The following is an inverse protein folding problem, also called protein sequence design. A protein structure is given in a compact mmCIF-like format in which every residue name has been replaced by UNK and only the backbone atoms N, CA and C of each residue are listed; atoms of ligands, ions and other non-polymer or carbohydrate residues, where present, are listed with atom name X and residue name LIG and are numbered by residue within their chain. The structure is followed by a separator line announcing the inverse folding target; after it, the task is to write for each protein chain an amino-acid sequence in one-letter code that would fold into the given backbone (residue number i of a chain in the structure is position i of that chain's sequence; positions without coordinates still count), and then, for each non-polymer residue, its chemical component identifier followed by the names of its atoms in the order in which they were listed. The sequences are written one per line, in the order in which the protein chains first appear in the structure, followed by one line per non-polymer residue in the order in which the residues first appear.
data_IF_435637835214
#
_entry.id   IF_435637835214
#
_cell.length_a   1.000
_cell.length_b   1.000
_cell.length_c   1.000
_cell.angle_alpha   90.00
_cell.angle_beta   90.00
_cell.angle_gamma   90.00
#
_symmetry.space_group_name_H-M   'P 1'
#
loop_
_entity.id
_entity.type
_entity.pdbx_description
1 polymer ?
#
# COMPACT_ATOMS: atom_id res chain seq x y z
N UNK A 1 -10.82 -15.58 7.42
CA UNK A 1 -10.29 -15.83 5.86
C UNK A 1 -9.28 -14.11 5.67
N UNK A 2 -8.28 -13.98 5.84
CA UNK A 2 -7.64 -12.69 6.22
C UNK A 2 -7.79 -11.70 4.85
N UNK A 3 -7.90 -12.53 3.81
CA UNK A 3 -8.04 -11.91 2.38
C UNK A 3 -9.30 -11.28 1.56
N UNK A 4 -10.58 -10.93 3.10
CA UNK A 4 -11.57 -10.34 2.61
C UNK A 4 -11.37 -8.71 3.06
N UNK A 5 -9.67 -8.30 3.57
CA UNK A 5 -9.31 -7.08 3.80
C UNK A 5 -8.65 -6.82 2.29
N UNK A 6 -7.67 -7.34 1.87
CA UNK A 6 -7.56 -6.80 0.36
C UNK A 6 -8.81 -6.90 -0.69
N UNK A 7 -9.53 -7.81 -0.81
CA UNK A 7 -10.86 -7.59 -1.39
C UNK A 7 -11.31 -6.49 -1.19
N UNK A 8 -11.86 -5.52 0.31
CA UNK A 8 -12.36 -4.86 0.67
C UNK A 8 -11.60 -3.66 0.33
N UNK A 9 -10.34 -3.81 0.07
CA UNK A 9 -9.71 -2.24 0.36
C UNK A 9 -9.05 -2.22 -1.21
N UNK A 10 -8.75 -3.11 -1.92
CA UNK A 10 -8.23 -3.12 -3.25
C UNK A 10 -8.67 -2.00 -4.28
N UNK A 11 -10.21 -1.72 -4.22
CA UNK A 11 -10.86 -0.88 -5.00
C UNK A 11 -10.04 0.53 -4.81
N UNK A 12 -10.16 0.83 -3.35
CA UNK A 12 -9.14 1.99 -2.74
C UNK A 12 -8.06 2.27 -3.11
N UNK A 13 -7.05 1.46 -2.99
CA UNK A 13 -5.80 1.16 -3.31
C UNK A 13 -5.42 1.22 -4.54
N UNK A 14 -6.29 0.76 -5.51
CA UNK A 14 -6.04 1.10 -6.92
C UNK A 14 -6.60 2.81 -7.64
N UNK A 15 -7.68 3.47 -6.53
CA UNK A 15 -7.94 4.94 -6.71
C UNK A 15 -6.75 5.58 -6.36
N UNK A 16 -6.19 5.16 -5.04
CA UNK A 16 -4.83 5.81 -4.64
C UNK A 16 -3.34 5.79 -5.45
N UNK A 17 -3.29 4.50 -5.78
CA UNK A 17 -1.96 4.32 -6.72
C UNK A 17 -2.44 5.05 -8.19
N UNK A 18 -3.42 5.32 -8.91
CA UNK A 18 -4.27 5.83 -10.15
C UNK A 18 -3.69 7.08 -10.07
N UNK A 19 -4.16 7.76 -8.97
CA UNK A 19 -3.88 9.22 -8.65
C UNK A 19 -2.33 9.51 -8.39
N UNK A 20 -1.67 8.74 -7.22
CA UNK A 20 -0.33 8.65 -7.66
C UNK A 20 0.39 8.39 -9.21
N UNK A 21 -0.06 7.69 -9.63
CA UNK A 21 0.54 7.88 -11.27
C UNK A 21 0.00 8.82 -12.15
N UNK A 22 -1.19 8.67 -11.95
CA UNK A 22 -1.27 10.09 -12.73
C UNK A 22 -0.91 11.39 -12.72
N UNK A 23 -0.54 11.58 -11.10
CA UNK A 23 -0.14 12.83 -11.40
C UNK A 23 1.89 12.95 -10.92
N UNK A 24 2.01 13.90 -10.85
CA UNK A 24 2.21 15.17 -12.16
C UNK A 24 2.03 14.56 -14.04
N UNK A 25 1.16 15.50 -14.88
CA UNK A 25 0.68 14.59 -15.49
C UNK A 25 1.72 14.38 -16.69
N UNK A 26 3.12 15.45 -16.40
CA UNK A 26 4.02 15.79 -17.36
C UNK A 26 5.04 15.99 -16.39
N UNK A 27 6.63 16.06 -16.91
CA UNK A 27 6.72 15.06 -17.97
C UNK A 27 6.56 13.97 -17.59
N UNK A 28 6.66 12.47 -18.55
CA UNK A 28 6.40 11.05 -18.26
C UNK A 28 7.69 10.51 -19.03
N UNK A 29 8.94 10.77 -18.05
CA UNK A 29 10.15 9.94 -18.99
C UNK A 29 10.22 8.52 -18.13
N UNK A 30 10.97 7.65 -18.70
CA UNK A 30 10.88 6.66 -18.76
C UNK A 30 11.14 5.76 -16.92
N UNK A 31 12.57 6.17 -16.80
CA UNK A 31 12.81 6.55 -15.35
C UNK A 31 11.76 6.59 -14.12
N UNK A 32 10.91 7.86 -14.19
CA UNK A 32 10.04 7.74 -13.71
C UNK A 32 8.68 6.57 -13.60
N UNK A 33 8.04 6.07 -15.13
CA UNK A 33 7.53 4.72 -14.74
C UNK A 33 7.70 3.78 -14.30
N UNK A 34 9.50 3.71 -14.20
CA UNK A 34 9.98 2.35 -14.25
C UNK A 34 9.91 2.80 -12.47
N UNK A 35 10.44 3.98 -11.74
CA UNK A 35 10.15 4.32 -10.57
C UNK A 35 8.83 3.94 -9.62
N UNK A 36 7.71 4.31 -10.53
CA UNK A 36 6.26 4.39 -9.88
C UNK A 36 5.66 3.05 -9.84
N UNK A 37 6.25 2.24 -11.26
CA UNK A 37 5.81 0.60 -11.52
C UNK A 37 6.49 0.13 -9.59
N UNK A 38 7.47 0.04 -9.77
CA UNK A 38 8.38 -0.51 -8.43
C UNK A 38 7.83 0.03 -6.91
N UNK A 39 7.55 1.50 -6.75
CA UNK A 39 6.53 2.08 -5.38
C UNK A 39 5.87 1.50 -5.56
N UNK A 40 4.40 1.18 -6.92
CA UNK A 40 3.13 0.82 -6.59
C UNK A 40 3.57 -0.85 -5.90
N UNK A 41 4.33 -1.69 -6.89
CA UNK A 41 4.20 -2.95 -6.75
C UNK A 41 4.90 -3.43 -5.27
N UNK A 42 5.89 -2.28 -4.88
CA UNK A 42 6.29 -2.32 -3.14
C UNK A 42 4.86 -2.23 -2.40
N UNK A 43 4.20 -1.22 -2.60
CA UNK A 43 3.13 -0.70 -1.59
C UNK A 43 2.20 -2.03 -1.42
N UNK A 44 2.01 -2.44 -2.96
CA UNK A 44 1.07 -4.25 -2.77
C UNK A 44 1.95 -4.88 -1.40
N UNK A 45 2.99 -5.49 -2.10
CA UNK A 45 3.53 -6.15 -1.12
C UNK A 45 3.78 -5.62 0.49
N UNK A 46 4.00 -4.59 0.48
CA UNK A 46 4.29 -4.23 1.99
C UNK A 46 2.81 -4.41 2.93
N UNK A 47 1.89 -3.64 1.89
CA UNK A 47 0.33 -3.90 2.41
C UNK A 47 0.00 -5.17 2.28
N UNK A 48 0.17 -6.05 1.93
CA UNK A 48 -0.49 -7.63 2.17
C UNK A 48 0.56 -8.41 3.35
N UNK A 49 2.04 -8.24 3.71
CA UNK A 49 2.46 -8.46 4.44
C UNK A 49 2.12 -8.19 5.88
N UNK A 50 1.87 -6.59 5.56
CA UNK A 50 1.35 -5.97 7.07
C UNK A 50 -0.19 -6.54 7.51
N UNK A 51 -0.96 -6.63 6.19
CA UNK A 51 -2.42 -7.48 6.37
C UNK A 51 -2.36 -8.69 6.98
N UNK A 52 -1.41 -9.59 6.98
CA UNK A 52 -0.85 -10.69 7.30
C UNK A 52 -0.31 -10.75 8.98
N UNK A 53 0.35 -9.92 8.65
CA UNK A 53 0.53 -9.79 10.43
C UNK A 53 -0.38 -8.55 11.18
N UNK A 54 -1.18 -8.15 11.16
CA UNK A 54 -2.32 -7.67 12.03
C UNK A 54 -3.20 -8.79 12.17
N UNK A 55 -3.52 -9.22 10.78
CA UNK A 55 -4.42 -10.77 11.13
C UNK A 55 -3.62 -11.75 12.05
N UNK A 56 -2.70 -12.10 12.02
CA UNK A 56 -1.60 -12.71 13.05
C UNK A 56 -1.69 -12.22 15.05
N UNK A 57 -1.52 -10.56 14.50
CA UNK A 57 -1.11 -10.09 15.71
C UNK A 57 -2.71 -10.32 16.36
N UNK A 58 -4.15 -9.71 15.76
CA UNK A 58 -5.32 -9.47 16.50
C UNK A 58 -5.56 -11.44 17.23
N UNK A 59 -4.84 -12.04 16.19
CA UNK A 59 -5.79 -13.57 16.53
C UNK A 59 -4.97 -14.25 17.96
N UNK A 60 -4.01 -13.66 17.71
CA UNK A 60 -2.56 -13.75 18.93
C UNK A 60 -3.48 -13.55 20.60
N UNK A 61 -4.00 -11.68 20.45
CA UNK A 61 -4.65 -11.05 21.51
C UNK A 61 -5.83 -11.92 21.96
N UNK A 62 -6.36 -13.09 21.45
CA UNK A 62 -7.59 -13.68 21.44
C UNK A 62 -8.98 -12.97 21.57
N UNK A 63 -8.96 -11.55 20.22
CA UNK A 63 -9.69 -10.64 19.70
C UNK A 63 -10.89 -11.81 19.27
N UNK A 64 -11.98 -11.68 19.95
CA UNK A 64 -13.08 -12.20 19.32
C UNK A 64 -13.87 -11.23 18.49
N UNK A 65 -14.43 -12.21 17.72
CA UNK A 65 -15.14 -11.73 16.43
C UNK A 65 -14.28 -11.06 14.92
N UNK A 66 -14.53 -10.11 14.90
CA UNK A 66 -14.30 -9.41 13.61
C UNK A 66 -12.56 -8.34 14.08
N UNK A 67 -12.36 -8.29 15.19
CA UNK A 67 -11.37 -7.70 15.46
C UNK A 67 -9.81 -8.13 14.71
N UNK A 68 -9.46 -9.10 14.40
CA UNK A 68 -8.76 -9.56 13.69
C UNK A 68 -8.71 -9.29 12.42
N UNK A 69 -9.91 -8.86 12.12
CA UNK A 69 -10.14 -8.37 10.42
C UNK A 69 -9.69 -6.93 10.51
N UNK A 70 -10.44 -5.75 11.41
CA UNK A 70 -10.00 -4.52 11.51
C UNK A 70 -8.38 -4.33 11.66
N UNK A 71 -7.63 -5.15 12.54
CA UNK A 71 -6.32 -4.80 12.80
C UNK A 71 -5.45 -5.64 11.08
N UNK A 72 -5.89 -6.23 10.34
CA UNK A 72 -5.35 -6.48 8.97
C UNK A 72 -5.71 -5.74 8.11
N UNK A 73 -6.67 -4.95 7.83
CA UNK A 73 -7.40 -3.86 7.25
C UNK A 73 -6.51 -2.71 7.50
N UNK A 74 -6.43 -2.36 9.06
CA UNK A 74 -5.66 -1.27 9.40
C UNK A 74 -4.36 -1.02 9.09
N UNK A 75 -3.28 -2.59 9.52
CA UNK A 75 -2.31 -2.47 9.07
C UNK A 75 -1.94 -3.11 7.58
N UNK A 76 -2.73 -3.57 6.82
CA UNK A 76 -2.85 -3.22 5.54
C UNK A 76 -2.76 -1.59 4.83
N UNK A 77 -3.50 -1.01 5.57
CA UNK A 77 -3.94 0.37 4.87
C UNK A 77 -2.53 1.41 5.42
N UNK A 78 -2.30 1.12 6.99
CA UNK A 78 -1.22 1.85 7.37
C UNK A 78 0.07 1.45 6.07
N UNK A 79 0.66 0.29 6.22
CA UNK A 79 1.74 -0.52 5.20
C UNK A 79 1.61 0.69 4.10
N UNK A 80 0.70 0.29 2.87
CA UNK A 80 0.42 1.08 1.90
C UNK A 80 0.53 2.73 1.91
N UNK A 81 0.14 3.30 2.55
CA UNK A 81 0.44 4.34 2.23
C UNK A 81 1.04 5.17 2.61
N UNK A 82 2.32 4.34 4.23
CA UNK A 82 3.57 4.40 4.64
C UNK A 82 4.28 4.57 3.26
N UNK A 83 4.01 3.79 2.15
CA UNK A 83 5.24 3.30 1.12
C UNK A 83 4.74 4.52 0.02
N UNK A 84 3.84 4.69 -0.10
CA UNK A 84 3.04 6.02 -0.84
C UNK A 84 3.96 7.25 -0.66
N UNK A 85 3.76 7.54 0.76
CA UNK A 85 4.33 8.68 1.30
C UNK A 85 5.68 8.67 0.77
N UNK A 86 6.52 7.78 1.17
CA UNK A 86 7.71 7.48 1.35
C UNK A 86 8.24 7.60 -0.38
N UNK A 87 7.24 6.89 -1.56
CA UNK A 87 7.41 7.41 -2.94
C UNK A 87 7.11 8.40 -3.75
N UNK A 88 6.29 9.19 -2.77
CA UNK A 88 6.58 10.76 -2.76
C UNK A 88 7.67 11.81 -2.96
N UNK A 89 8.07 11.22 -1.14
CA UNK A 89 9.61 12.16 -0.43
C UNK A 89 10.58 11.63 -1.49
N UNK A 90 10.74 10.26 -2.29
CA UNK A 90 11.75 9.76 -2.96
C UNK A 90 11.58 10.30 -4.86
N UNK A 91 10.58 10.32 -5.22
CA UNK A 91 10.69 10.61 -6.24
C UNK A 91 11.53 11.99 -7.10
N UNK A 92 11.31 13.30 -6.29
CA UNK A 92 12.60 14.16 -6.92
C UNK A 92 13.54 13.80 -6.54
N UNK A 93 14.03 13.04 -5.45
CA UNK A 93 15.94 13.24 -4.94
C UNK A 93 16.11 11.82 -6.37
N UNK A 94 15.43 10.78 -6.36
CA UNK A 94 16.24 9.77 -7.61
C UNK A 94 15.48 10.52 -9.22
N UNK A 95 15.17 11.19 -9.27
CA UNK A 95 14.92 11.78 -10.65
C UNK A 95 15.42 13.27 -10.99
N UNK A 96 16.11 14.01 -10.11
CA UNK A 96 16.60 15.36 -10.14
C UNK A 96 17.94 14.77 -10.84
N UNK A 97 18.53 13.24 -10.66
CA UNK A 97 19.98 12.77 -10.90
C UNK A 97 19.78 12.58 -12.23
#
# INVERSE_FOLDING_TARGET
MAWLSLLLFFPWFCVVGALYWWFPRQPRHRARRLFDAVMLGLALLVSTGFMLWGYRVGAAEGAAGLWKQILAVLYAYGGFLAVMVLALLLRPRVLVH
#
